data_IF_956808731036
#
_entry.id   IF_956808731036
#
_cell.length_a   1.000
_cell.length_b   1.000
_cell.length_c   1.000
_cell.angle_alpha   90.00
_cell.angle_beta   90.00
_cell.angle_gamma   90.00
#
_symmetry.space_group_name_H-M   'P 1'
#
loop_
_entity.id
_entity.type
_entity.pdbx_description
1 polymer ?
#
# COMPACT_ATOMS: atom_id res chain seq x y z
N UNK A 1 34.39 9.03 -16.49
CA UNK A 1 32.98 9.79 -16.20
C UNK A 1 31.65 8.67 -15.75
N UNK A 2 31.78 8.14 -15.11
CA UNK A 2 30.94 7.08 -14.17
C UNK A 2 29.73 7.44 -14.07
N UNK A 3 28.52 6.70 -15.30
CA UNK A 3 27.33 7.01 -15.03
C UNK A 3 26.93 6.11 -13.76
N UNK A 4 26.23 6.61 -12.43
CA UNK A 4 25.52 6.27 -11.48
C UNK A 4 24.34 5.77 -11.64
N UNK A 5 23.99 4.28 -12.11
CA UNK A 5 22.68 3.82 -11.99
C UNK A 5 21.92 3.68 -10.80
N UNK A 6 21.06 4.62 -11.11
CA UNK A 6 19.80 4.52 -10.08
C UNK A 6 18.52 3.23 -10.17
N UNK A 7 18.82 1.93 -9.48
CA UNK A 7 17.82 1.28 -8.89
C UNK A 7 16.86 1.37 -8.44
N UNK A 8 15.47 2.09 -8.98
CA UNK A 8 14.38 1.85 -8.64
C UNK A 8 13.21 0.54 -8.39
N UNK A 9 13.08 -0.03 -7.13
CA UNK A 9 12.45 -0.93 -6.90
C UNK A 9 11.01 -0.77 -6.84
N UNK A 10 10.46 -1.15 -7.86
CA UNK A 10 9.02 -0.99 -7.80
C UNK A 10 8.25 -2.12 -7.64
N UNK A 11 7.30 -2.46 -6.94
CA UNK A 11 6.15 -3.43 -6.75
C UNK A 11 5.34 -3.23 -8.10
N UNK A 12 5.45 -3.79 -9.10
CA UNK A 12 4.64 -3.79 -10.25
C UNK A 12 4.26 -5.48 -10.32
N UNK A 13 2.82 -5.56 -10.36
CA UNK A 13 1.74 -6.76 -10.39
C UNK A 13 1.13 -6.97 -12.27
N UNK A 14 2.26 -7.50 -13.50
CA UNK A 14 1.84 -7.90 -14.16
C UNK A 14 0.36 -8.60 -14.59
N UNK A 15 -0.56 -8.49 -15.17
CA UNK A 15 -1.61 -9.26 -15.34
C UNK A 15 -1.43 -10.49 -16.14
N UNK A 16 -1.04 -11.37 -16.10
CA UNK A 16 -0.43 -12.92 -15.96
C UNK A 16 -2.17 -13.00 -17.22
N UNK A 17 -1.82 -13.14 -18.42
CA UNK A 17 -3.12 -13.64 -19.33
C UNK A 17 -3.13 -15.38 -19.27
N UNK A 18 -3.83 -15.63 -18.86
CA UNK A 18 -4.04 -17.49 -19.43
C UNK A 18 -3.70 -18.82 -18.89
N UNK A 19 -3.12 -19.03 -17.94
CA UNK A 19 -2.61 -20.23 -17.35
C UNK A 19 -3.10 -21.28 -16.34
N UNK A 20 -3.63 -22.39 -16.56
CA UNK A 20 -4.83 -22.99 -15.25
C UNK A 20 -4.03 -23.34 -14.29
N UNK A 21 -4.73 -22.48 -13.31
CA UNK A 21 -4.43 -22.52 -12.04
C UNK A 21 -4.74 -23.82 -11.04
N UNK A 22 -4.25 -24.39 -10.63
CA UNK A 22 -3.91 -25.72 -9.76
C UNK A 22 -3.99 -25.64 -8.25
N UNK A 23 -4.81 -25.59 -7.77
CA UNK A 23 -4.47 -25.04 -6.07
C UNK A 23 -4.40 -26.40 -5.38
N UNK A 24 -3.24 -26.39 -4.88
CA UNK A 24 -2.55 -27.41 -3.92
C UNK A 24 -2.67 -26.25 -2.74
N UNK A 25 -3.90 -27.02 -1.60
CA UNK A 25 -4.05 -26.60 -0.30
C UNK A 25 -3.55 -26.58 0.95
N UNK A 26 -3.02 -25.36 1.03
CA UNK A 26 -2.06 -24.83 1.71
C UNK A 26 -2.75 -23.94 2.52
N UNK A 27 -2.95 -23.77 4.23
CA UNK A 27 -3.73 -22.74 5.25
C UNK A 27 -2.82 -21.46 4.72
N UNK A 28 -2.32 -20.95 3.64
CA UNK A 28 -1.29 -19.61 3.25
C UNK A 28 -2.68 -18.78 3.11
N UNK A 29 -3.11 -17.45 3.71
CA UNK A 29 -4.00 -16.63 3.27
C UNK A 29 -3.74 -16.29 1.88
N UNK A 30 -4.64 -16.95 0.90
CA UNK A 30 -5.02 -16.14 -0.16
C UNK A 30 -4.89 -14.97 -0.53
N UNK A 31 -3.60 -14.31 -1.57
CA UNK A 31 -3.54 -13.33 -1.46
C UNK A 31 -4.85 -13.13 -2.47
N UNK A 32 -5.30 -11.98 -2.08
CA UNK A 32 -6.49 -11.15 -2.87
C UNK A 32 -6.53 -9.42 -2.82
N UNK A 33 -6.18 -9.03 -3.73
CA UNK A 33 -5.45 -7.70 -4.06
C UNK A 33 -6.72 -7.02 -4.38
N UNK A 34 -6.89 -6.10 -3.55
CA UNK A 34 -7.94 -5.41 -3.81
C UNK A 34 -7.55 -4.02 -4.75
N UNK A 35 -8.21 -3.80 -6.05
CA UNK A 35 -8.08 -3.06 -6.83
C UNK A 35 -8.43 -1.42 -7.01
N UNK A 36 -9.18 -1.49 -5.98
CA UNK A 36 -9.42 0.28 -5.67
C UNK A 36 -8.42 0.40 -4.63
N UNK A 37 -8.04 -0.33 -3.39
CA UNK A 37 -7.01 0.11 -2.96
C UNK A 37 -6.23 0.47 -3.50
N UNK A 38 -5.12 -0.50 -4.51
CA UNK A 38 -4.18 -0.25 -5.18
C UNK A 38 -4.13 1.32 -5.76
N UNK A 39 -5.06 1.39 -6.72
CA UNK A 39 -5.65 2.41 -7.57
C UNK A 39 -5.62 3.59 -6.33
N UNK A 40 -6.33 3.36 -5.31
CA UNK A 40 -6.05 4.85 -4.15
C UNK A 40 -4.74 4.94 -3.69
N UNK A 41 -3.57 3.74 -3.02
CA UNK A 41 -2.23 3.81 -2.91
C UNK A 41 -1.87 5.06 -3.98
N UNK A 42 -1.74 4.11 -5.12
CA UNK A 42 -0.89 4.57 -6.20
C UNK A 42 -1.34 6.52 -6.33
N UNK A 43 -2.82 6.57 -6.02
CA UNK A 43 -3.09 8.24 -6.42
C UNK A 43 -2.41 8.52 -5.31
N UNK A 44 -2.54 8.18 -4.03
CA UNK A 44 -2.14 8.71 -2.90
C UNK A 44 -0.63 9.21 -3.21
N UNK A 45 0.26 8.23 -3.83
CA UNK A 45 2.16 8.32 -3.84
C UNK A 45 2.10 9.50 -5.32
N UNK A 46 1.24 9.65 -5.78
CA UNK A 46 1.81 10.81 -7.15
C UNK A 46 1.23 12.10 -6.22
N UNK A 47 0.88 12.32 -5.76
CA UNK A 47 0.74 13.37 -4.72
C UNK A 47 2.01 13.61 -4.30
N UNK A 48 2.86 13.01 -3.75
CA UNK A 48 3.69 13.09 -2.95
C UNK A 48 5.48 13.35 -4.07
N UNK A 49 6.18 13.91 -3.47
CA UNK A 49 7.43 14.37 -4.05
C UNK A 49 8.59 13.81 -3.30
N UNK A 50 9.64 13.63 -3.85
CA UNK A 50 11.04 13.35 -2.82
C UNK A 50 11.45 14.42 -3.31
N UNK A 51 11.94 14.87 -2.06
CA UNK A 51 13.15 15.91 -1.77
C UNK A 51 14.22 15.44 -1.16
N UNK A 52 15.42 15.21 -1.42
CA UNK A 52 16.43 14.57 -0.73
C UNK A 52 16.30 12.92 -0.31
N UNK A 53 15.25 12.34 -0.28
CA UNK A 53 14.42 10.93 0.05
C UNK A 53 13.96 11.24 0.78
N UNK A 54 13.58 12.57 1.81
CA UNK A 54 12.31 13.02 2.25
C UNK A 54 10.84 13.05 1.34
N UNK A 55 9.68 12.48 1.96
CA UNK A 55 7.97 12.95 1.27
C UNK A 55 7.88 14.62 1.06
N UNK A 56 7.44 15.33 0.33
CA UNK A 56 7.23 16.61 -0.01
C UNK A 56 6.23 16.79 -0.22
N UNK A 57 5.45 17.18 -0.23
CA UNK A 57 4.40 18.10 -0.67
C UNK A 57 3.99 19.50 -1.26
N UNK A 58 3.50 19.80 -2.62
CA UNK A 58 3.74 20.78 -3.12
C UNK A 58 3.11 21.77 -2.96
N UNK A 59 1.79 20.84 -2.99
CA UNK A 59 0.29 21.95 -3.02
C UNK A 59 -0.67 21.08 -2.26
N UNK A 60 -1.23 21.27 -0.97
CA UNK A 60 -2.21 20.55 0.02
C UNK A 60 -3.50 20.40 -1.08
N UNK A 61 -4.14 19.28 -1.22
CA UNK A 61 -5.02 18.86 -1.82
C UNK A 61 -6.30 19.65 -1.85
N UNK A 62 -7.13 20.28 -2.54
CA UNK A 62 -8.02 20.91 -2.26
C UNK A 62 -9.28 20.39 -1.45
N UNK A 63 -9.60 18.89 -2.47
CA UNK A 63 -10.85 18.40 -2.14
C UNK A 63 -10.40 17.56 -0.33
N UNK A 64 -11.21 17.03 0.43
CA UNK A 64 -11.16 16.64 1.32
C UNK A 64 -11.27 15.03 1.26
N UNK A 65 -11.83 14.64 -0.27
CA UNK A 65 -11.74 13.53 -0.70
C UNK A 65 -10.34 13.18 -0.90
N UNK A 66 -9.05 14.19 -1.36
CA UNK A 66 -7.83 13.59 -2.25
C UNK A 66 -6.98 14.25 -0.48
N UNK A 67 -7.37 14.74 0.47
CA UNK A 67 -6.76 15.06 1.72
C UNK A 67 -6.64 13.58 2.45
N UNK A 68 -8.25 12.45 2.34
CA UNK A 68 -7.94 11.49 2.85
C UNK A 68 -6.66 10.58 2.01
N UNK A 69 -7.35 10.49 0.59
CA UNK A 69 -6.22 9.66 -0.26
C UNK A 69 -4.99 10.10 0.03
N UNK A 70 -4.62 10.97 0.09
CA UNK A 70 -2.74 11.53 0.45
C UNK A 70 -2.21 11.13 1.31
N UNK A 71 -3.47 10.76 2.52
CA UNK A 71 -2.87 9.88 4.23
C UNK A 71 -2.41 8.69 3.38
N UNK A 72 -2.88 7.51 2.71
CA UNK A 72 -2.57 6.51 2.50
C UNK A 72 -0.89 6.30 2.38
N UNK A 73 -0.52 7.18 1.66
CA UNK A 73 0.94 7.32 1.09
C UNK A 73 2.14 7.25 2.39
N UNK A 74 1.64 7.71 3.33
CA UNK A 74 2.24 7.55 5.44
C UNK A 74 2.01 6.52 5.59
N UNK A 75 1.08 5.50 5.15
CA UNK A 75 1.14 4.03 5.42
C UNK A 75 2.41 3.77 6.06
N UNK A 76 2.59 3.06 6.47
CA UNK A 76 4.22 1.84 7.04
C UNK A 76 4.39 1.68 5.67
N UNK A 77 5.73 1.43 5.46
CA UNK A 77 6.47 0.54 3.73
C UNK A 77 5.90 -0.96 4.27
N UNK A 78 5.36 -1.47 5.07
CA UNK A 78 5.39 -3.07 5.06
C UNK A 78 3.82 -3.00 4.64
N UNK A 79 2.63 -2.30 4.89
CA UNK A 79 1.37 -2.04 4.83
C UNK A 79 1.28 -2.18 3.16
N UNK A 80 2.03 -0.73 2.73
CA UNK A 80 2.19 -0.89 1.52
C UNK A 80 2.84 -1.52 0.61
N UNK A 81 3.19 -2.57 0.74
CA UNK A 81 3.58 -4.05 0.67
C UNK A 81 2.64 -4.83 0.60
N UNK A 82 2.06 -5.10 2.05
CA UNK A 82 1.00 -6.01 1.93
C UNK A 82 -0.35 -5.98 1.27
N UNK A 83 -1.05 -4.65 1.07
CA UNK A 83 -1.75 -4.28 -0.04
C UNK A 83 -1.31 -4.46 -1.34
N UNK A 84 -0.50 -4.47 -1.69
CA UNK A 84 -0.19 -4.12 -3.12
C UNK A 84 0.03 -6.36 -3.44
N UNK A 85 0.89 -6.95 -2.13
CA UNK A 85 0.89 -8.37 -2.28
C UNK A 85 -0.51 -8.98 -2.37
N UNK A 86 -2.09 -8.34 -2.30
CA UNK A 86 -3.03 -8.69 -1.68
C UNK A 86 -3.33 -8.98 -0.36
N UNK A 87 -2.32 -8.96 0.70
CA UNK A 87 -1.91 -9.54 2.07
C UNK A 87 -2.76 -8.92 3.02
N UNK A 88 -3.24 -8.23 2.53
CA UNK A 88 -4.03 -7.23 3.15
C UNK A 88 -5.68 -7.80 4.27
N UNK A 89 -5.87 -7.52 5.29
CA UNK A 89 -6.98 -8.03 6.31
C UNK A 89 -8.06 -8.05 5.40
N UNK A 90 -9.00 -8.69 5.36
CA UNK A 90 -10.14 -9.35 4.52
C UNK A 90 -11.17 -8.21 4.63
N UNK A 91 -10.94 -7.51 6.06
CA UNK A 91 -11.92 -6.49 6.61
C UNK A 91 -11.34 -5.10 6.00
N UNK A 92 -10.26 -4.61 5.44
CA UNK A 92 -9.66 -3.37 5.06
C UNK A 92 -10.82 -3.32 3.66
N UNK A 93 -10.97 -2.22 3.51
CA UNK A 93 -11.27 -1.66 2.00
C UNK A 93 -11.19 -0.33 1.67
N UNK A 94 -11.17 0.35 0.93
CA UNK A 94 -10.67 1.83 0.73
C UNK A 94 -12.02 2.61 1.68
N UNK A 95 -13.35 2.08 1.57
CA UNK A 95 -14.13 2.83 2.56
C UNK A 95 -14.36 2.87 3.71
N UNK A 96 -13.43 2.13 4.80
CA UNK A 96 -13.46 1.73 5.84
C UNK A 96 -12.12 2.52 6.22
N UNK A 97 -10.95 2.78 4.99
CA UNK A 97 -9.73 3.35 5.95
C UNK A 97 -10.24 4.79 5.49
N UNK A 98 -11.17 5.30 4.60
CA UNK A 98 -11.50 6.58 4.26
C UNK A 98 -12.17 6.94 5.62
N UNK A 99 -12.65 6.10 6.52
CA UNK A 99 -13.65 6.53 7.63
C UNK A 99 -12.78 6.55 8.74
N UNK A 100 -11.56 5.75 8.90
CA UNK A 100 -10.62 5.52 9.85
C UNK A 100 -9.65 6.92 10.29
N UNK A 101 -9.36 7.42 11.57
CA UNK A 101 -8.41 8.34 11.60
C UNK A 101 -7.38 7.25 11.89
N UNK A 102 -6.34 7.82 10.63
CA UNK A 102 -4.71 6.23 10.87
C UNK A 102 -3.94 6.71 11.35
N UNK A 103 -3.31 6.36 12.82
CA UNK A 103 -2.11 6.97 13.41
C UNK A 103 -0.81 7.06 12.50
N UNK A 104 -0.02 8.23 13.01
CA UNK A 104 1.28 8.40 12.85
C UNK A 104 2.11 7.48 13.06
N UNK A 105 1.59 6.93 13.97
CA UNK A 105 2.95 5.61 14.15
C UNK A 105 2.69 4.54 13.83
N UNK A 106 3.44 3.80 12.94
CA UNK A 106 3.41 2.86 12.18
C UNK A 106 3.24 1.14 13.10
N UNK A 107 3.83 1.24 14.29
CA UNK A 107 2.81 0.14 15.29
C UNK A 107 1.19 -0.27 15.41
N UNK A 108 1.05 1.73 15.40
CA UNK A 108 -0.58 1.80 16.02
C UNK A 108 -1.02 1.53 14.30
N UNK A 109 -0.93 1.69 13.81
CA UNK A 109 -1.36 1.69 12.25
C UNK A 109 -1.62 0.36 12.12
N UNK A 110 -1.01 -0.84 12.08
CA UNK A 110 -0.79 -2.07 12.14
C UNK A 110 -1.99 -2.69 13.00
N UNK A 111 -1.83 -2.38 14.17
CA UNK A 111 -2.32 -2.73 15.14
C UNK A 111 -4.38 -1.99 14.57
N UNK A 112 -4.61 -1.09 14.39
CA UNK A 112 -5.90 -0.34 13.96
C UNK A 112 -6.17 -0.88 13.00
N UNK A 113 -5.83 -1.02 11.83
CA UNK A 113 -5.70 -1.81 10.56
C UNK A 113 -5.85 -2.73 10.80
N UNK A 114 -5.68 -3.53 11.75
CA UNK A 114 -6.22 -4.87 11.93
C UNK A 114 -4.87 -6.22 11.29
N UNK A 115 -3.47 -5.78 11.14
CA UNK A 115 -2.50 -6.61 10.84
C UNK A 115 -2.40 -7.34 12.03
N UNK A 116 -3.04 -8.46 12.22
CA UNK A 116 -1.84 -9.34 13.07
C UNK A 116 -0.42 -9.12 13.09
N UNK A 117 0.21 -9.00 14.15
CA UNK A 117 1.23 -9.73 14.45
C UNK A 117 1.35 -10.87 14.20
N UNK A 118 1.89 -11.35 13.22
CA UNK A 118 1.97 -12.16 12.38
C UNK A 118 3.93 -12.34 12.24
N UNK A 119 4.47 -12.25 13.50
CA UNK A 119 5.87 -12.78 14.02
C UNK A 119 5.72 -14.39 12.54
N UNK A 120 6.24 -13.84 11.40
CA UNK A 120 6.70 -14.86 11.32
C UNK A 120 8.18 -15.11 11.90
N UNK A 121 8.60 -16.38 12.32
CA UNK A 121 9.27 -16.25 12.66
C UNK A 121 10.55 -16.65 11.63
#
# INVERSE_FOLDING_TARGET
>A
MDRETVRIRVPLAFPLRGGKRTVVAGRTRSANPDLKLIAALRRANSMIYRQRGMPFISTAPVSPHDRKILRLAFLAPKLQRDILGGYQPPSLNLERLRQMEIPLCWKQQRKVLGWSNSSHL
#
